data_IF_675582197102
#
_entry.id   IF_675582197102
#
_cell.length_a   1.000
_cell.length_b   1.000
_cell.length_c   1.000
_cell.angle_alpha   90.00
_cell.angle_beta   90.00
_cell.angle_gamma   90.00
#
_symmetry.space_group_name_H-M   'P 1'
#
loop_
_entity.id
_entity.type
_entity.pdbx_description
1 polymer ?
#
# COMPACT_ATOMS: atom_id res chain seq x y z
N UNK A 1 -22.12 -1.19 -2.13
CA UNK A 1 -20.37 -1.49 -2.00
C UNK A 1 -20.17 -2.03 -3.12
N UNK A 2 -19.06 -1.70 -3.98
CA UNK A 2 -18.38 -2.44 -5.18
C UNK A 2 -17.42 -3.41 -4.02
N UNK A 3 -17.54 -4.45 -4.51
CA UNK A 3 -16.39 -5.54 -4.34
C UNK A 3 -14.88 -5.04 -4.56
N UNK A 4 -13.99 -4.02 -3.52
CA UNK A 4 -12.50 -4.14 -4.46
C UNK A 4 -12.10 -5.02 -4.58
N UNK A 5 -11.17 -5.42 -5.81
CA UNK A 5 -10.26 -6.31 -6.08
C UNK A 5 -8.84 -6.02 -6.10
N UNK A 6 -7.70 -7.26 -5.68
CA UNK A 6 -6.31 -6.56 -6.43
C UNK A 6 -6.33 -8.52 -7.30
N UNK A 7 -5.28 -7.80 -8.30
CA UNK A 7 -4.95 -8.58 -9.16
C UNK A 7 -4.30 -9.95 -8.34
N UNK A 8 -4.42 -11.05 -8.34
CA UNK A 8 -3.63 -12.14 -7.91
C UNK A 8 -2.01 -12.28 -8.12
N UNK A 9 -1.86 -11.99 -9.11
CA UNK A 9 -0.29 -11.38 -9.14
C UNK A 9 -0.10 -10.37 -8.50
N UNK A 10 -0.21 -8.99 -8.77
CA UNK A 10 0.06 -8.02 -7.98
C UNK A 10 0.01 -8.21 -6.32
N UNK A 11 -1.45 -9.02 -5.81
CA UNK A 11 -0.81 -9.92 -4.19
C UNK A 11 0.19 -10.67 -4.02
N UNK A 12 0.65 -11.30 -5.51
CA UNK A 12 1.98 -11.96 -5.00
C UNK A 12 3.12 -11.40 -4.88
N UNK A 13 2.91 -10.24 -5.79
CA UNK A 13 4.10 -9.20 -5.83
C UNK A 13 4.18 -8.63 -4.52
N UNK A 14 3.38 -8.07 -3.99
CA UNK A 14 2.94 -7.18 -3.01
C UNK A 14 3.55 -8.20 -1.25
N UNK A 15 3.56 -9.47 -1.72
CA UNK A 15 3.79 -10.82 -0.53
C UNK A 15 5.06 -10.76 -0.51
N UNK A 16 5.84 -11.06 -1.63
CA UNK A 16 6.97 -10.56 -1.48
C UNK A 16 7.99 -9.69 -1.50
N UNK A 17 7.10 -8.25 -2.22
CA UNK A 17 7.91 -7.42 -1.85
C UNK A 17 8.23 -7.08 -0.03
N UNK A 18 6.91 -7.20 0.68
CA UNK A 18 7.43 -6.81 2.07
C UNK A 18 8.09 -8.05 2.49
N UNK A 19 8.21 -9.12 2.17
CA UNK A 19 9.04 -9.83 2.75
C UNK A 19 10.66 -9.23 2.49
N UNK A 20 10.56 -8.90 1.41
CA UNK A 20 12.32 -8.47 0.86
C UNK A 20 12.18 -7.45 1.81
N UNK A 21 11.46 -6.52 2.29
CA UNK A 21 11.83 -4.97 2.77
C UNK A 21 11.23 -5.23 4.08
N UNK A 22 10.65 -6.59 4.92
CA UNK A 22 11.12 -7.33 6.66
C UNK A 22 12.20 -7.35 6.65
N UNK A 23 12.53 -8.11 5.60
CA UNK A 23 14.62 -8.70 5.57
C UNK A 23 15.76 -7.41 5.53
N UNK A 24 15.01 -6.20 4.68
CA UNK A 24 15.95 -4.82 4.60
C UNK A 24 16.31 -4.12 6.18
N UNK A 25 14.68 -4.06 6.58
CA UNK A 25 14.27 -3.46 8.14
C UNK A 25 15.20 -4.14 9.14
N UNK A 26 15.55 -5.02 9.12
CA UNK A 26 16.11 -6.26 10.03
C UNK A 26 17.48 -6.08 9.99
N UNK A 27 17.91 -5.94 8.49
CA UNK A 27 19.47 -5.78 8.13
C UNK A 27 20.14 -4.35 9.08
N UNK A 28 19.56 -3.48 8.31
CA UNK A 28 19.52 -2.17 8.83
C UNK A 28 19.34 -1.29 9.70
N UNK A 29 18.11 -1.43 10.31
CA UNK A 29 17.19 -0.66 11.31
C UNK A 29 16.58 0.53 10.79
N UNK A 30 16.57 0.17 9.10
CA UNK A 30 16.09 1.44 9.02
C UNK A 30 14.75 1.46 8.42
N UNK A 31 13.50 2.21 9.01
CA UNK A 31 11.95 2.08 8.91
C UNK A 31 11.74 2.69 7.50
N UNK A 32 10.47 2.08 7.16
CA UNK A 32 10.77 2.28 5.63
C UNK A 32 8.48 2.25 5.47
N UNK A 33 7.99 2.87 4.89
CA UNK A 33 6.84 2.74 4.42
C UNK A 33 6.13 2.59 2.99
N UNK A 34 5.71 1.67 2.66
CA UNK A 34 5.25 1.33 1.12
C UNK A 34 4.15 1.10 0.96
N UNK A 35 3.63 2.30 -0.20
CA UNK A 35 2.09 2.34 -0.19
C UNK A 35 1.66 1.99 -1.87
N UNK A 36 0.85 1.03 -2.05
CA UNK A 36 0.40 0.86 -3.44
C UNK A 36 -0.77 2.19 -3.43
N UNK A 37 -0.72 2.72 -4.47
CA UNK A 37 -2.03 4.08 -5.05
C UNK A 37 -2.27 3.21 -5.93
N UNK A 38 -3.71 3.19 -5.80
CA UNK A 38 -4.35 1.80 -7.12
C UNK A 38 -4.70 3.11 -8.45
N UNK A 39 -4.53 2.84 -9.85
CA UNK A 39 -4.81 3.45 -11.03
C UNK A 39 -6.12 3.02 -11.11
N UNK A 40 -7.03 2.25 -10.95
CA UNK A 40 -8.37 2.86 -10.91
C UNK A 40 -9.29 2.12 -9.47
N UNK A 41 -10.84 2.57 -10.07
CA UNK A 41 -11.53 3.62 -8.66
C UNK A 41 -11.69 2.06 -7.95
N UNK A 42 -11.85 1.05 -8.55
CA UNK A 42 -11.89 -0.54 -7.72
C UNK A 42 -10.97 -1.41 -7.47
N UNK A 43 -9.65 -0.87 -7.39
CA UNK A 43 -8.31 -1.03 -7.38
C UNK A 43 -8.10 -0.48 -5.56
N UNK A 44 -7.86 -1.84 -4.52
CA UNK A 44 -7.71 -1.70 -3.20
C UNK A 44 -6.31 -1.01 -3.22
N UNK A 45 -6.26 0.31 -2.41
CA UNK A 45 -4.91 1.15 -1.60
C UNK A 45 -4.14 -0.53 -0.56
N UNK A 46 -2.88 -0.43 -1.26
CA UNK A 46 -2.18 -1.42 0.41
C UNK A 46 -1.10 -0.62 0.97
N UNK A 47 -1.49 -0.70 2.06
CA UNK A 47 0.10 -0.19 3.19
C UNK A 47 0.56 -0.94 4.17
N UNK A 48 2.06 -0.90 3.78
CA UNK A 48 3.01 -1.79 4.77
C UNK A 48 3.75 -0.72 5.26
N UNK A 49 4.22 -0.79 6.68
CA UNK A 49 5.35 -0.34 7.42
C UNK A 49 6.50 -1.51 7.76
N UNK A 50 7.50 -1.55 7.26
CA UNK A 50 8.41 -2.42 7.69
C UNK A 50 8.00 -3.54 7.21
N UNK A 51 7.48 -3.72 5.93
CA UNK A 51 7.11 -4.94 5.95
C UNK A 51 6.09 -5.70 5.78
N UNK A 52 5.46 -4.91 7.28
CA UNK A 52 4.10 -5.80 7.83
C UNK A 52 3.07 -4.78 7.08
N UNK A 53 1.61 -5.51 6.43
CA UNK A 53 0.62 -4.58 6.40
C UNK A 53 -0.30 -4.10 7.66
N UNK A 54 -0.07 -2.63 7.32
CA UNK A 54 -1.26 -1.74 8.22
C UNK A 54 -2.72 -2.27 7.93
N UNK A 55 -3.07 -2.14 8.82
CA UNK A 55 -4.53 -2.17 9.07
C UNK A 55 -5.39 -1.34 8.20
N UNK A 56 -6.41 -1.21 7.35
CA UNK A 56 -6.85 -0.30 6.93
C UNK A 56 -8.10 0.34 7.37
N UNK A 57 -8.02 0.65 8.64
CA UNK A 57 -8.77 1.37 8.93
C UNK A 57 -9.05 2.71 9.04
N UNK A 58 -9.30 3.37 7.26
CA UNK A 58 -9.53 4.71 6.68
C UNK A 58 -10.54 5.81 7.46
N UNK A 59 -10.18 6.32 8.05
CA UNK A 59 -11.17 7.22 8.36
C UNK A 59 -11.43 8.08 7.41
N UNK A 60 -10.84 8.25 6.33
CA UNK A 60 -11.10 9.03 5.35
C UNK A 60 -11.11 8.22 4.39
N UNK A 61 -11.53 8.43 3.23
CA UNK A 61 -12.64 7.48 1.71
C UNK A 61 -10.92 7.93 1.07
N UNK A 62 -10.45 6.81 0.48
CA UNK A 62 -9.39 6.01 -0.13
C UNK A 62 -9.44 7.02 -1.44
N UNK A 63 -10.74 7.99 -2.23
CA UNK A 63 -10.54 8.97 -3.40
C UNK A 63 -9.75 10.13 -2.41
N UNK A 64 -10.71 10.50 -1.22
CA UNK A 64 -9.35 11.81 -0.92
C UNK A 64 -7.87 11.34 -0.82
N UNK A 65 -7.90 10.23 -0.36
CA UNK A 65 -5.76 10.05 -0.18
C UNK A 65 -5.39 10.19 -1.52
N UNK A 66 -6.20 9.21 -2.53
CA UNK A 66 -5.56 9.67 -4.01
C UNK A 66 -5.71 11.20 -4.64
N UNK A 67 -6.61 11.99 -3.88
CA UNK A 67 -6.78 13.33 -4.50
C UNK A 67 -5.55 14.30 -3.96
N UNK A 68 -5.35 13.90 -2.77
CA UNK A 68 -4.40 14.66 -1.60
C UNK A 68 -3.06 14.07 -1.56
N UNK A 69 -2.70 12.90 -2.40
CA UNK A 69 -1.08 12.68 -2.72
C UNK A 69 -1.19 12.97 -4.26
N UNK A 70 -2.00 13.13 -5.43
CA UNK A 70 -2.05 13.60 -6.64
C UNK A 70 -2.05 15.36 -6.75
N UNK A 71 -2.53 16.01 -5.52
CA UNK A 71 -2.27 17.43 -5.46
C UNK A 71 -0.57 17.81 -5.13
N UNK A 72 -0.16 17.32 -4.39
CA UNK A 72 1.38 17.55 -3.52
C UNK A 72 2.54 16.73 -4.11
N UNK A 73 2.13 16.39 -5.83
CA UNK A 73 3.38 16.77 -6.89
C UNK A 73 2.90 17.30 -7.86
N UNK A 74 2.66 18.82 -7.59
CA UNK A 74 2.54 20.17 -8.85
C UNK A 74 2.66 21.09 -7.80
#
# INVERSE_FOLDING_TARGET
MGIWHIDPACESALINLNTALCSFERMTGREYLLMLVPKSSDEQICISQNGKPLSQDFDINPEEILTNMIKRRR
#
